data_IF_282437167425
#
_entry.id   IF_282437167425
#
_cell.length_a   1.000
_cell.length_b   1.000
_cell.length_c   1.000
_cell.angle_alpha   90.00
_cell.angle_beta   90.00
_cell.angle_gamma   90.00
#
_symmetry.space_group_name_H-M   'P 1'
#
loop_
_entity.id
_entity.type
_entity.pdbx_description
1 polymer ?
#
# COMPACT_ATOMS: atom_id res chain seq x y z
N UNK A 1 -8.81 4.14 8.69
CA UNK A 1 -8.18 4.01 9.93
C UNK A 1 -7.13 1.90 9.79
N UNK A 2 -8.08 0.93 9.76
CA UNK A 2 -7.91 -0.08 9.94
C UNK A 2 -6.24 -0.35 8.86
N UNK A 3 -6.36 0.20 8.24
CA UNK A 3 -5.38 -0.06 6.84
C UNK A 3 -3.99 -0.06 7.44
N UNK A 4 -3.59 1.73 7.60
CA UNK A 4 -2.33 1.82 8.05
C UNK A 4 -2.40 1.50 9.04
N UNK A 5 -2.41 1.16 9.92
CA UNK A 5 -2.55 0.29 11.00
C UNK A 5 -1.93 -1.38 10.48
N UNK A 6 -2.42 -1.87 9.58
CA UNK A 6 -1.86 -3.17 9.41
C UNK A 6 -0.82 -3.26 8.57
N UNK A 7 -0.93 -1.73 7.76
CA UNK A 7 0.90 -1.90 6.86
C UNK A 7 1.52 -1.61 7.89
N UNK A 8 1.93 -0.86 9.11
CA UNK A 8 2.57 -0.56 10.12
C UNK A 8 3.08 -1.94 10.54
N UNK A 9 2.32 -2.95 10.91
CA UNK A 9 2.39 -4.19 11.81
C UNK A 9 2.93 -4.87 10.39
N UNK A 10 2.97 -4.69 9.12
CA UNK A 10 3.59 -5.70 8.35
C UNK A 10 5.04 -5.34 7.69
N UNK A 11 5.58 -3.85 8.86
CA UNK A 11 7.00 -3.46 8.47
C UNK A 11 6.88 -1.70 7.95
N UNK A 12 5.75 -1.49 7.37
CA UNK A 12 6.15 -0.32 6.68
C UNK A 12 6.76 0.87 7.88
N UNK A 13 7.27 1.80 7.48
CA UNK A 13 8.03 2.74 8.64
C UNK A 13 7.26 3.95 7.93
N UNK A 14 6.45 4.42 6.59
CA UNK A 14 5.53 5.30 6.54
C UNK A 14 4.07 4.32 5.60
N UNK A 15 3.06 5.00 5.89
CA UNK A 15 2.03 4.86 5.29
C UNK A 15 0.84 5.74 5.14
N UNK A 16 0.21 6.41 4.15
CA UNK A 16 -0.70 7.14 4.10
C UNK A 16 -2.08 6.94 3.00
N UNK A 17 -3.04 7.41 3.38
CA UNK A 17 -3.77 7.45 2.40
C UNK A 17 -3.92 9.40 1.37
N UNK A 18 -3.98 9.19 0.08
CA UNK A 18 -4.08 10.83 -0.33
C UNK A 18 -5.01 10.75 -1.36
N UNK A 19 -5.66 11.96 -1.53
CA UNK A 19 -6.35 12.06 -2.42
C UNK A 19 -5.59 12.89 -3.83
N UNK A 20 -5.71 12.67 -5.31
CA UNK A 20 -5.17 12.81 -6.23
C UNK A 20 -5.36 14.11 -6.70
N UNK A 21 -4.84 15.38 -6.75
CA UNK A 21 -4.98 17.14 -6.79
C UNK A 21 -5.77 17.03 -8.63
N UNK A 22 -5.88 16.21 -9.09
CA UNK A 22 -5.99 16.41 -10.88
C UNK A 22 -6.94 15.56 -10.95
N UNK A 23 -7.72 14.84 -9.62
CA UNK A 23 -8.97 14.10 -10.07
C UNK A 23 -9.11 13.44 -8.40
N UNK A 24 -10.15 14.00 -7.98
CA UNK A 24 -10.87 14.35 -6.74
C UNK A 24 -11.40 12.48 -6.09
N UNK A 25 -11.69 11.55 -7.62
CA UNK A 25 -12.33 10.66 -7.06
C UNK A 25 -11.41 9.40 -7.03
N UNK A 26 -10.47 9.96 -7.07
CA UNK A 26 -8.59 8.85 -7.22
C UNK A 26 -8.14 9.19 -5.88
N UNK A 27 -8.72 8.05 -5.00
CA UNK A 27 -7.25 7.73 -3.88
C UNK A 27 -6.53 6.90 -3.66
N UNK A 28 -5.03 7.40 -3.38
CA UNK A 28 -3.98 7.02 -3.64
C UNK A 28 -3.94 6.16 -2.12
N UNK A 29 -3.48 4.59 -1.65
CA UNK A 29 -2.82 4.35 -0.84
C UNK A 29 -1.56 4.13 -1.57
N UNK A 30 -0.36 4.84 -0.50
CA UNK A 30 1.06 4.93 -0.34
C UNK A 30 1.89 4.44 1.14
N UNK A 31 2.88 3.25 0.86
CA UNK A 31 3.51 2.69 1.88
C UNK A 31 4.81 2.93 1.61
N UNK A 32 5.86 2.76 2.25
CA UNK A 32 7.08 2.74 2.38
C UNK A 32 7.64 1.55 3.57
N UNK A 33 8.47 0.82 3.10
CA UNK A 33 8.67 -0.60 3.30
C UNK A 33 10.26 -0.30 3.54
N UNK A 34 11.06 -1.06 4.44
CA UNK A 34 12.87 -1.08 4.36
C UNK A 34 13.53 -2.02 3.51
N UNK A 35 12.86 -3.09 3.38
CA UNK A 35 13.21 -3.79 2.08
C UNK A 35 11.81 -4.56 1.43
N UNK A 36 12.27 -4.83 -0.08
CA UNK A 36 11.11 -5.42 -0.75
C UNK A 36 11.56 -6.77 -0.57
N UNK A 37 12.47 -7.35 -0.20
CA UNK A 37 12.19 -8.92 0.56
C UNK A 37 11.97 -9.34 1.42
N UNK A 38 11.42 -8.10 2.22
CA UNK A 38 10.91 -8.71 3.47
C UNK A 38 9.38 -8.93 3.32
N UNK A 39 8.90 -7.33 2.65
CA UNK A 39 7.63 -7.21 2.03
C UNK A 39 6.81 -8.35 1.17
N UNK A 40 8.11 -8.96 -0.08
CA UNK A 40 7.72 -10.07 -0.57
C UNK A 40 7.36 -11.39 0.12
N UNK A 41 8.10 -11.84 1.31
CA UNK A 41 8.41 -13.12 2.31
C UNK A 41 7.11 -12.87 2.83
N UNK A 42 6.47 -12.04 3.36
CA UNK A 42 5.08 -11.61 3.67
C UNK A 42 3.91 -11.61 3.05
N UNK A 43 3.74 -10.88 1.78
CA UNK A 43 3.33 -11.06 0.78
C UNK A 43 2.55 -12.71 0.13
N UNK A 44 3.81 -13.56 0.14
CA UNK A 44 3.27 -14.80 0.29
C UNK A 44 2.25 -15.53 0.91
N UNK A 45 2.34 -14.98 1.93
CA UNK A 45 1.45 -15.67 3.07
C UNK A 45 -0.12 -14.21 3.62
N UNK A 46 -0.12 -14.01 2.46
CA UNK A 46 -2.01 -13.08 2.32
C UNK A 46 -2.37 -13.73 3.87
N UNK A 47 -2.25 -12.95 4.92
CA UNK A 47 -3.44 -13.31 5.96
C UNK A 47 -4.76 -13.25 5.32
N UNK A 48 -6.11 -14.25 5.98
CA UNK A 48 -7.36 -13.88 5.45
C UNK A 48 -7.66 -12.72 5.81
N UNK A 49 -7.21 -12.20 7.05
CA UNK A 49 -8.02 -10.66 7.19
C UNK A 49 -6.90 -9.86 6.33
N UNK A 50 -6.20 -9.78 5.66
CA UNK A 50 -5.50 -9.03 4.37
C UNK A 50 -6.28 -9.30 3.24
N UNK A 51 -6.27 -10.22 3.14
CA UNK A 51 -7.37 -10.56 1.68
C UNK A 51 -8.68 -9.83 1.90
N UNK A 52 -9.50 -9.98 3.09
CA UNK A 52 -10.62 -9.64 3.55
C UNK A 52 -10.53 -7.91 3.20
N UNK A 53 -9.45 -7.54 3.81
CA UNK A 53 -9.44 -6.26 3.83
C UNK A 53 -9.15 -5.28 2.42
N UNK A 54 -7.79 -6.45 1.25
CA UNK A 54 -8.06 -6.04 -0.08
C UNK A 54 -9.84 -6.29 -0.59
N UNK A 55 -10.48 -7.16 -0.15
CA UNK A 55 -12.09 -7.59 -0.83
C UNK A 55 -12.47 -6.30 -0.15
N UNK A 56 -12.53 -5.27 0.53
CA UNK A 56 -13.46 -4.09 1.11
C UNK A 56 -12.82 -3.01 0.55
N UNK A 57 -11.38 -3.09 0.14
CA UNK A 57 -10.98 -1.52 -0.85
C UNK A 57 -11.60 -2.22 -2.26
N UNK A 58 -11.15 -2.99 -2.51
CA UNK A 58 -11.86 -3.44 -3.92
C UNK A 58 -13.67 -2.76 -4.47
N UNK A 59 -14.13 -3.24 -2.88
CA UNK A 59 -15.64 -2.73 -3.04
C UNK A 59 -15.74 -0.93 -3.75
N UNK A 60 -14.85 -0.18 -3.06
CA UNK A 60 -14.57 0.94 -3.16
C UNK A 60 -14.59 1.40 -4.94
N UNK A 61 -13.71 0.43 -5.45
CA UNK A 61 -13.30 0.93 -6.53
C UNK A 61 -14.53 0.62 -7.74
N UNK A 62 -14.76 1.85 -8.22
CA UNK A 62 -15.69 2.27 -9.66
C UNK A 62 -14.76 2.06 -10.80
N UNK A 63 -14.67 1.13 -11.63
CA UNK A 63 -14.31 0.79 -13.40
C UNK A 63 -14.54 -0.65 -13.38
N UNK A 64 -14.11 -0.72 -14.80
CA UNK A 64 -14.13 -2.06 -15.09
C UNK A 64 -12.80 -2.73 -14.99
N UNK A 65 -11.55 -1.81 -15.29
CA UNK A 65 -10.48 -2.33 -14.66
C UNK A 65 -9.95 -2.66 -12.99
N UNK A 66 -8.82 -3.17 -12.72
CA UNK A 66 -8.31 -3.29 -11.48
C UNK A 66 -7.35 -2.06 -11.46
N UNK A 67 -7.45 -1.77 -9.75
CA UNK A 67 -6.76 -1.18 -8.43
C UNK A 67 -5.32 -0.88 -9.74
N UNK A 68 -4.67 0.06 -10.19
CA UNK A 68 -3.02 0.58 -11.02
C UNK A 68 -2.35 0.16 -9.31
N UNK A 69 -1.70 -0.91 -9.38
CA UNK A 69 -0.58 -1.27 -8.25
C UNK A 69 0.53 -0.76 -9.42
N UNK A 70 1.46 0.12 -8.62
CA UNK A 70 2.75 0.96 -8.87
C UNK A 70 3.64 0.44 -7.72
N UNK A 71 4.69 0.15 -8.12
CA UNK A 71 5.88 0.09 -7.09
C UNK A 71 7.47 0.83 -7.56
N UNK A 72 7.17 1.29 -6.69
CA UNK A 72 8.43 2.39 -6.80
C UNK A 72 9.60 1.72 -6.10
N UNK A 73 11.12 2.35 -6.56
CA UNK A 73 12.12 2.27 -5.99
C UNK A 73 12.77 3.49 -5.46
N UNK A 74 13.02 4.11 -4.61
CA UNK A 74 14.11 5.14 -4.37
C UNK A 74 15.25 4.94 -4.96
N UNK A 75 15.81 5.76 -5.44
CA UNK A 75 17.03 5.75 -5.90
C UNK A 75 17.46 6.94 -5.41
N UNK A 76 18.90 6.43 -4.38
CA UNK A 76 19.25 7.70 -3.47
C UNK A 76 18.39 7.98 -2.32
N UNK A 77 18.39 6.96 -1.49
CA UNK A 77 17.84 7.24 0.16
C UNK A 77 19.05 8.22 0.40
N UNK A 78 18.88 9.49 0.72
CA UNK A 78 20.27 10.06 1.44
C UNK A 78 20.05 8.95 3.23
N UNK A 79 21.47 8.20 2.67
CA UNK A 79 21.49 7.72 4.16
C UNK A 79 21.71 8.35 5.17
N UNK A 80 21.37 7.89 6.53
CA UNK A 80 21.67 8.82 7.54
C UNK A 80 23.23 8.99 7.55
N UNK A 81 23.17 10.54 7.92
CA UNK A 81 24.57 11.22 8.96
C UNK A 81 24.62 10.32 9.78
#
# INVERSE_FOLDING_TARGET
MRLLTSRRSDGAYGCGVTEDSADPQKMVEWFMVESGAKHLRQHKRVSQADADLQAKVLAYHSGPDRPVVRRFLAINRPGKA
#
